data_IF_959532724873
#
_entry.id   IF_959532724873
#
_cell.length_a   1.000
_cell.length_b   1.000
_cell.length_c   1.000
_cell.angle_alpha   90.00
_cell.angle_beta   90.00
_cell.angle_gamma   90.00
#
_symmetry.space_group_name_H-M   'P 1'
#
loop_
_entity.id
_entity.type
_entity.pdbx_description
1 polymer ?
#
# COMPACT_ATOMS: atom_id res chain seq x y z
N UNK A 1 -21.48 26.08 -12.41
CA UNK A 1 -22.57 25.31 -13.33
C UNK A 1 -22.31 23.96 -13.80
N UNK A 2 -21.61 23.86 -14.39
CA UNK A 2 -21.70 22.42 -15.59
C UNK A 2 -20.80 21.06 -14.62
N UNK A 3 -19.99 21.38 -13.49
CA UNK A 3 -18.85 20.51 -12.91
C UNK A 3 -19.76 19.75 -12.32
N UNK A 4 -20.60 19.64 -11.57
CA UNK A 4 -21.66 19.59 -10.36
C UNK A 4 -22.44 18.51 -11.21
N UNK A 5 -23.62 18.80 -12.31
CA UNK A 5 -23.90 18.14 -13.20
C UNK A 5 -23.15 16.46 -13.33
N UNK A 6 -21.95 16.81 -13.61
CA UNK A 6 -21.01 16.21 -14.15
C UNK A 6 -20.52 15.05 -12.99
N UNK A 7 -20.36 15.77 -11.93
CA UNK A 7 -19.64 15.00 -10.74
C UNK A 7 -21.28 14.27 -9.82
N UNK A 8 -22.08 14.44 -10.16
CA UNK A 8 -23.50 13.77 -9.45
C UNK A 8 -23.76 12.35 -10.43
N UNK A 9 -23.97 12.95 -11.62
CA UNK A 9 -23.70 11.54 -12.82
C UNK A 9 -22.62 10.57 -12.60
N UNK A 10 -20.97 11.24 -12.52
CA UNK A 10 -20.40 9.99 -11.84
C UNK A 10 -20.38 9.14 -10.52
N UNK A 11 -21.06 10.17 -9.61
CA UNK A 11 -21.30 9.76 -8.10
C UNK A 11 -21.97 8.22 -8.43
N UNK A 12 -23.35 8.84 -8.77
CA UNK A 12 -24.33 7.65 -9.05
C UNK A 12 -23.84 6.62 -9.91
N UNK A 13 -23.36 6.71 -11.05
CA UNK A 13 -22.63 5.87 -11.80
C UNK A 13 -22.01 4.83 -11.29
N UNK A 14 -21.34 5.42 -10.06
CA UNK A 14 -20.28 4.64 -9.52
C UNK A 14 -20.74 3.77 -8.47
N UNK A 15 -21.46 4.56 -8.02
CA UNK A 15 -22.52 3.93 -6.83
C UNK A 15 -23.46 2.54 -7.69
N UNK A 16 -23.85 2.92 -8.35
CA UNK A 16 -24.42 1.85 -9.18
C UNK A 16 -23.43 0.73 -9.53
N UNK A 17 -22.72 1.26 -10.13
CA UNK A 17 -21.94 -0.04 -10.78
C UNK A 17 -20.85 -1.05 -9.25
N UNK A 18 -20.58 -0.25 -8.45
CA UNK A 18 -20.18 -1.00 -7.00
C UNK A 18 -21.05 -1.45 -6.40
N UNK A 19 -22.25 -1.40 -6.30
CA UNK A 19 -23.89 -2.50 -6.17
C UNK A 19 -23.82 -3.30 -6.68
N UNK A 20 -23.81 -3.29 -7.91
CA UNK A 20 -24.24 -4.43 -9.35
C UNK A 20 -22.94 -5.06 -9.31
N UNK A 21 -21.70 -4.74 -9.48
CA UNK A 21 -20.83 -5.74 -9.54
C UNK A 21 -20.37 -6.01 -8.87
N UNK A 22 -20.31 -5.62 -7.17
CA UNK A 22 -19.84 -5.98 -6.01
C UNK A 22 -18.56 -6.75 -5.51
N UNK A 23 -17.66 -5.46 -6.56
CA UNK A 23 -16.30 -6.02 -6.93
C UNK A 23 -15.79 -6.73 -5.28
N UNK A 24 -14.57 -7.55 -5.17
CA UNK A 24 -13.83 -8.34 -4.66
C UNK A 24 -12.99 -7.53 -4.31
N UNK A 25 -11.75 -7.42 -3.43
CA UNK A 25 -10.49 -7.02 -3.01
C UNK A 25 -9.57 -7.61 -4.05
N UNK A 26 -8.37 -7.27 -4.22
CA UNK A 26 -7.20 -7.61 -5.07
C UNK A 26 -7.14 -9.31 -4.60
N UNK A 27 -6.72 -10.09 -5.35
CA UNK A 27 -6.37 -11.06 -4.67
C UNK A 27 -4.74 -11.11 -3.91
N UNK A 28 -4.31 -12.10 -3.05
CA UNK A 28 -3.06 -12.46 -2.91
C UNK A 28 -2.47 -13.64 -3.15
N UNK A 29 -1.46 -13.71 -4.04
CA UNK A 29 -0.79 -14.95 -4.49
C UNK A 29 -0.45 -15.76 -3.07
N UNK A 30 -0.31 -15.32 -1.80
CA UNK A 30 0.54 -15.62 -0.46
C UNK A 30 -0.49 -15.46 0.48
N UNK A 31 -0.26 -16.49 1.32
CA UNK A 31 -0.73 -16.44 2.75
C UNK A 31 0.19 -15.57 3.54
N UNK A 32 -0.54 -14.49 4.28
CA UNK A 32 0.23 -13.77 5.26
C UNK A 32 0.28 -14.63 6.62
N UNK A 33 1.39 -15.15 6.71
CA UNK A 33 1.53 -16.01 8.07
C UNK A 33 2.43 -15.47 9.19
N UNK A 34 2.92 -14.51 9.32
CA UNK A 34 3.23 -13.95 10.24
C UNK A 34 2.89 -12.29 10.40
N UNK A 35 3.85 -11.44 10.34
CA UNK A 35 3.22 -9.70 10.50
C UNK A 35 3.74 -9.19 9.11
N UNK A 36 2.93 -8.36 8.77
CA UNK A 36 3.26 -7.84 7.55
C UNK A 36 4.27 -5.85 7.89
N UNK A 37 5.30 -6.00 7.32
CA UNK A 37 5.84 -5.06 7.42
C UNK A 37 5.34 -3.85 6.27
N UNK A 38 4.59 -3.17 6.45
CA UNK A 38 4.34 -2.11 5.15
C UNK A 38 5.21 -0.84 5.22
N UNK A 39 5.98 -0.69 4.38
CA UNK A 39 6.86 0.63 4.19
C UNK A 39 6.80 1.17 3.01
N UNK A 40 6.39 2.76 3.52
CA UNK A 40 5.58 4.11 2.58
C UNK A 40 6.84 4.54 2.20
N UNK A 41 7.00 5.89 1.51
CA UNK A 41 7.94 6.72 1.20
C UNK A 41 7.76 7.94 1.80
N UNK A 42 7.68 7.64 3.12
CA UNK A 42 8.18 9.46 4.32
C UNK A 42 9.50 9.38 4.40
N UNK A 43 10.16 10.43 5.09
CA UNK A 43 11.33 10.37 4.89
C UNK A 43 12.33 9.69 5.72
N UNK A 44 11.51 9.57 7.12
CA UNK A 44 12.27 8.28 8.08
C UNK A 44 11.48 7.25 8.37
N UNK A 45 11.72 5.75 8.70
CA UNK A 45 11.56 4.96 8.35
C UNK A 45 12.46 3.98 9.19
N UNK A 46 11.90 3.15 10.62
CA UNK A 46 12.77 2.33 11.07
C UNK A 46 12.81 0.70 10.73
N UNK A 47 13.70 0.49 11.13
CA UNK A 47 13.36 -1.39 10.59
C UNK A 47 12.29 -1.95 11.33
N UNK A 48 11.26 -3.09 11.80
CA UNK A 48 10.93 -3.26 13.41
C UNK A 48 11.48 -3.95 13.87
N UNK A 49 10.97 -3.75 15.20
CA UNK A 49 12.41 -4.56 16.18
C UNK A 49 11.43 -6.22 15.72
N UNK A 50 13.06 -7.01 16.00
CA UNK A 50 12.36 -8.56 15.90
C UNK A 50 12.39 -8.80 14.80
N UNK A 51 12.71 -8.21 13.59
CA UNK A 51 12.41 -8.37 12.26
C UNK A 51 13.03 -9.73 11.72
N UNK A 52 12.51 -10.71 11.15
CA UNK A 52 13.32 -11.99 10.21
C UNK A 52 12.41 -12.48 9.32
N UNK A 53 12.55 -13.85 8.57
CA UNK A 53 12.04 -14.20 7.77
C UNK A 53 10.60 -14.77 7.49
N UNK A 54 10.19 -14.57 9.23
CA UNK A 54 8.53 -15.13 9.32
C UNK A 54 7.94 -13.70 9.01
N UNK A 55 8.26 -12.48 8.88
CA UNK A 55 7.23 -11.40 8.32
C UNK A 55 7.65 -11.08 6.69
N UNK A 56 6.06 -10.74 6.29
CA UNK A 56 5.91 -10.65 5.11
C UNK A 56 6.30 -8.75 4.74
N UNK A 57 6.70 -8.45 3.50
CA UNK A 57 7.21 -7.33 3.50
C UNK A 57 6.54 -6.70 2.13
N UNK A 58 5.56 -5.84 2.62
CA UNK A 58 5.18 -4.76 1.31
C UNK A 58 5.66 -3.74 1.37
N UNK A 59 6.01 -3.06 0.23
CA UNK A 59 6.80 -2.02 -0.46
C UNK A 59 5.85 -1.24 -1.39
N UNK A 60 6.06 0.25 -0.49
CA UNK A 60 4.76 1.15 -1.48
C UNK A 60 6.09 1.86 -2.30
N UNK A 61 5.96 2.16 -3.66
CA UNK A 61 6.10 2.63 -5.22
C UNK A 61 7.84 2.31 -5.06
N UNK A 62 8.99 3.47 -4.60
CA UNK A 62 10.33 3.11 -4.81
C UNK A 62 10.83 2.73 -2.92
N UNK A 63 10.10 2.35 -2.17
CA UNK A 63 10.18 2.00 -0.93
C UNK A 63 11.43 0.96 -0.58
N UNK A 64 11.23 0.13 -1.62
CA UNK A 64 12.51 -0.81 -1.52
C UNK A 64 13.31 -0.22 -1.52
N UNK A 65 14.23 0.99 -1.76
CA UNK A 65 15.74 1.30 -0.92
C UNK A 65 15.52 1.36 0.24
N UNK A 66 14.41 1.57 1.04
CA UNK A 66 14.89 1.55 2.01
C UNK A 66 14.69 0.14 2.78
N UNK A 67 14.03 -0.90 2.16
CA UNK A 67 14.06 -2.23 2.89
C UNK A 67 15.65 -2.72 2.33
N UNK A 68 16.05 -2.49 1.38
CA UNK A 68 17.55 -2.80 0.90
C UNK A 68 18.73 -2.58 2.22
N UNK A 69 18.14 -1.67 3.04
CA UNK A 69 19.51 -0.98 3.59
C UNK A 69 18.99 -2.22 5.15
N UNK A 70 18.45 -2.45 5.12
CA UNK A 70 17.80 -3.67 6.11
C UNK A 70 17.99 -5.31 5.75
N UNK A 71 18.85 -5.42 4.60
CA UNK A 71 19.14 -6.81 3.89
C UNK A 71 17.76 -7.29 3.26
N UNK A 72 17.02 -6.63 3.13
CA UNK A 72 15.60 -7.31 2.29
C UNK A 72 15.79 -6.41 0.53
N UNK A 73 16.55 -7.17 -0.51
CA UNK A 73 16.66 -7.32 -1.42
C UNK A 73 15.41 -7.29 -2.33
N UNK A 74 14.40 -8.29 -2.02
CA UNK A 74 13.11 -8.46 -2.43
C UNK A 74 12.60 -8.53 -2.05
N UNK A 75 11.46 -7.51 -1.43
CA UNK A 75 10.34 -7.58 -1.18
C UNK A 75 9.42 -8.86 -1.72
N UNK A 76 8.26 -9.26 -1.02
CA UNK A 76 7.14 -10.30 -1.39
C UNK A 76 6.18 -9.30 -2.11
N UNK A 77 5.86 -8.32 -1.20
CA UNK A 77 4.79 -7.42 -2.41
C UNK A 77 5.38 -6.21 -2.63
N UNK A 78 5.05 -5.52 -3.92
CA UNK A 78 5.42 -3.89 -3.95
C UNK A 78 4.11 -3.42 -4.92
N UNK A 79 3.77 -2.30 -4.23
CA UNK A 79 2.59 -1.75 -4.38
C UNK A 79 2.74 -0.46 -5.20
N UNK A 80 2.83 -0.40 -6.35
CA UNK A 80 3.22 0.89 -7.12
C UNK A 80 2.20 1.54 -7.73
N UNK A 81 1.59 2.83 -7.41
CA UNK A 81 1.05 4.02 -8.61
C UNK A 81 1.12 3.92 -10.18
N UNK A 82 0.32 4.01 -10.81
CA UNK A 82 0.83 3.76 -12.56
C UNK A 82 1.87 5.04 -12.88
N UNK A 83 1.72 5.94 -12.26
CA UNK A 83 2.25 7.11 -12.59
C UNK A 83 4.27 6.64 -12.17
N UNK A 84 4.28 6.06 -11.48
CA UNK A 84 5.78 5.92 -11.29
C UNK A 84 6.31 5.56 -12.62
N UNK A 85 5.69 5.02 -13.06
CA UNK A 85 6.02 4.25 -14.29
C UNK A 85 6.22 4.66 -15.58
N UNK A 86 5.48 5.78 -15.98
CA UNK A 86 5.59 6.44 -17.14
C UNK A 86 5.41 7.75 -16.97
N UNK A 87 5.16 7.90 -15.52
CA UNK A 87 5.72 9.75 -15.04
C UNK A 87 6.54 10.36 -15.59
N UNK A 88 6.38 11.94 -15.95
CA UNK A 88 7.54 12.54 -16.10
C UNK A 88 8.45 13.62 -14.82
N UNK A 89 7.37 13.72 -14.12
CA UNK A 89 8.18 13.92 -12.99
C UNK A 89 9.25 13.49 -11.80
N UNK A 90 9.86 14.69 -10.92
CA UNK A 90 11.28 13.76 -10.88
C UNK A 90 10.95 12.95 -9.63
N UNK A 91 9.89 13.16 -8.94
CA UNK A 91 9.16 11.68 -8.05
C UNK A 91 9.51 10.39 -8.72
N UNK A 92 8.58 10.41 -9.97
CA UNK A 92 8.55 9.06 -10.85
C UNK A 92 9.99 8.42 -11.66
N UNK A 93 10.35 9.78 -12.02
CA UNK A 93 12.61 9.67 -12.26
C UNK A 93 13.15 8.65 -10.84
N UNK A 94 13.03 9.37 -10.02
CA UNK A 94 13.66 8.99 -8.71
C UNK A 94 12.95 7.41 -8.19
N UNK A 95 11.81 7.23 -8.45
CA UNK A 95 11.06 5.97 -8.13
C UNK A 95 12.10 4.60 -8.94
N UNK A 96 12.24 5.16 -10.45
CA UNK A 96 12.64 4.24 -11.47
C UNK A 96 14.21 4.32 -11.23
N UNK A 97 14.35 5.23 -11.03
CA UNK A 97 16.60 5.45 -10.68
C UNK A 97 16.62 4.05 -9.91
N UNK A 98 15.87 4.26 -8.80
CA UNK A 98 15.93 3.10 -7.11
C UNK A 98 15.48 1.81 -7.38
N UNK A 99 14.74 1.44 -8.12
CA UNK A 99 13.97 0.37 -8.55
C UNK A 99 14.67 -0.63 -9.66
N UNK A 100 15.41 0.70 -10.54
CA UNK A 100 16.31 -0.06 -11.62
C UNK A 100 17.01 -0.98 -11.49
N UNK A 101 16.49 -2.65 -12.04
CA UNK A 101 17.52 -4.25 -11.89
C UNK A 101 16.73 -4.61 -10.59
N UNK A 102 16.17 -4.14 -9.97
CA UNK A 102 15.17 -4.51 -9.11
C UNK A 102 14.63 -5.92 -9.25
N UNK A 103 14.09 -6.30 -8.21
CA UNK A 103 12.67 -7.11 -8.44
C UNK A 103 11.66 -7.57 -6.81
N UNK A 104 11.07 -7.62 -7.29
CA UNK A 104 9.27 -8.06 -5.99
C UNK A 104 9.07 -9.57 -6.67
N UNK A 105 8.51 -10.22 -5.39
CA UNK A 105 7.50 -11.53 -5.77
C UNK A 105 6.30 -10.95 -6.54
N UNK A 106 5.95 -10.11 -5.51
CA UNK A 106 4.09 -9.63 -6.21
C UNK A 106 3.52 -7.80 -6.57
N UNK A 107 4.04 -7.94 -7.56
CA UNK A 107 3.79 -6.08 -8.30
C UNK A 107 2.47 -6.07 -8.01
N UNK A 108 1.65 -5.38 -7.58
CA UNK A 108 0.73 -4.54 -7.55
C UNK A 108 0.49 -3.18 -8.40
N UNK A 109 0.30 -2.82 -9.57
CA UNK A 109 -0.05 -2.03 -9.85
C UNK A 109 -1.54 -1.24 -9.76
N UNK A 110 -1.64 -0.02 -9.15
CA UNK A 110 -2.41 0.67 -8.71
C UNK A 110 -3.02 1.90 -9.98
N UNK A 111 -4.62 1.30 -10.16
CA UNK A 111 -5.00 2.45 -11.16
C UNK A 111 -4.63 2.23 -12.77
N UNK A 112 -4.22 1.30 -12.80
CA UNK A 112 -3.88 0.94 -14.65
C UNK A 112 -4.67 0.34 -15.25
N UNK A 113 -4.53 0.90 -16.71
CA UNK A 113 -6.25 -0.10 -17.82
C UNK A 113 -5.84 -1.50 -17.64
N UNK A 114 -6.37 -2.47 -16.96
CA UNK A 114 -6.46 -3.68 -17.28
C UNK A 114 -6.65 -4.61 -18.91
N UNK A 115 -6.66 -3.63 -20.09
CA UNK A 115 -6.72 -4.10 -21.33
C UNK A 115 -5.71 -3.68 -21.87
N UNK A 116 -4.66 -2.77 -20.84
CA UNK A 116 -3.10 -2.28 -21.76
C UNK A 116 -1.75 -2.69 -20.92
N UNK A 117 -2.21 -4.27 -20.96
CA UNK A 117 -0.91 -5.08 -19.86
C UNK A 117 0.28 -4.98 -20.77
N UNK A 118 0.26 -4.55 -21.79
CA UNK A 118 1.86 -5.40 -22.69
C UNK A 118 2.56 -4.10 -22.26
N UNK A 119 1.61 -2.95 -22.04
CA UNK A 119 2.41 -1.40 -22.27
C UNK A 119 2.79 -0.81 -20.69
N UNK A 120 2.07 -1.62 -19.84
CA UNK A 120 2.79 -1.96 -18.45
C UNK A 120 4.23 -2.64 -18.39
N UNK A 121 3.91 -3.79 -19.58
CA UNK A 121 5.35 -4.74 -19.41
C UNK A 121 6.27 -3.59 -19.92
N UNK A 122 6.13 -3.16 -21.00
CA UNK A 122 6.95 -2.46 -21.07
C UNK A 122 7.22 -1.82 -20.81
N UNK A 123 7.04 -0.50 -19.63
CA UNK A 123 6.77 0.29 -18.86
C UNK A 123 8.05 -0.34 -17.86
N UNK A 124 7.74 -1.43 -17.12
CA UNK A 124 8.34 -2.05 -16.33
C UNK A 124 10.01 -2.14 -16.94
N UNK A 125 10.01 -2.94 -17.77
CA UNK A 125 11.02 -3.67 -18.60
C UNK A 125 12.24 -2.11 -19.07
N UNK A 126 11.58 -0.93 -19.16
CA UNK A 126 12.61 -0.12 -19.78
C UNK A 126 13.25 0.47 -18.34
N UNK A 127 13.21 -0.33 -17.17
CA UNK A 127 14.24 0.42 -16.16
C UNK A 127 14.63 -0.76 -15.73
N UNK A 128 14.24 -2.06 -16.20
CA UNK A 128 14.85 -3.30 -15.88
C UNK A 128 14.26 -3.54 -14.39
N UNK A 129 12.67 -3.75 -13.85
CA UNK A 129 12.23 -4.05 -12.34
C UNK A 129 11.42 -5.14 -13.13
N UNK A 130 11.75 -5.97 -12.34
CA UNK A 130 11.48 -8.00 -12.76
C UNK A 130 10.57 -8.24 -11.47
N UNK A 131 9.30 -9.44 -12.27
CA UNK A 131 8.13 -9.46 -10.71
C UNK A 131 8.27 -11.07 -11.10
N UNK A 132 7.84 -11.84 -10.27
CA UNK A 132 7.39 -13.01 -10.13
C UNK A 132 5.87 -13.32 -10.56
N UNK A 133 4.91 -12.50 -9.99
CA UNK A 133 3.29 -12.25 -10.24
C UNK A 133 3.00 -10.90 -10.61
N UNK A 134 2.21 -10.41 -11.28
CA UNK A 134 1.51 -8.94 -11.91
C UNK A 134 0.23 -9.01 -12.08
N UNK A 135 -0.32 -7.99 -11.25
CA UNK A 135 -1.59 -7.68 -10.93
C UNK A 135 -1.75 -6.73 -11.30
N UNK A 136 -3.15 -6.33 -11.66
CA UNK A 136 -3.31 -4.51 -12.34
C UNK A 136 -4.82 -4.26 -11.10
N UNK A 137 -4.56 -3.33 -10.52
CA UNK A 137 -5.55 -3.28 -9.33
C UNK A 137 -6.60 -2.23 -10.00
N UNK A 138 -7.44 -2.00 -9.82
CA UNK A 138 -8.32 -1.08 -10.08
C UNK A 138 -9.08 -0.42 -9.17
N UNK A 139 -10.01 0.74 -9.57
CA UNK A 139 -10.56 1.48 -8.52
C UNK A 139 -11.54 0.83 -7.56
N UNK A 140 -12.75 0.03 -8.43
CA UNK A 140 -13.45 -1.08 -7.90
C UNK A 140 -12.37 -2.26 -6.70
N UNK A 141 -11.43 -2.81 -7.44
CA UNK A 141 -11.05 -3.25 -6.04
C UNK A 141 -10.13 -3.00 -4.84
N UNK A 142 -10.12 -1.16 -4.97
CA UNK A 142 -9.24 -0.73 -4.03
C UNK A 142 -10.24 0.24 -2.94
N UNK A 143 -11.92 0.56 -3.67
CA UNK A 143 -12.57 0.43 -2.65
C UNK A 143 -13.47 -0.85 -1.98
N UNK A 144 -13.25 -1.65 -2.22
CA UNK A 144 -13.57 -3.71 -1.67
C UNK A 144 -12.94 -3.13 -0.73
N UNK A 145 -11.05 -2.71 -1.12
CA UNK A 145 -10.96 -2.95 0.60
C UNK A 145 -11.02 -2.45 1.77
N UNK A 146 -11.54 -1.03 1.11
CA UNK A 146 -12.09 0.05 2.37
C UNK A 146 -13.36 -0.16 2.89
N UNK A 147 -14.32 -0.41 2.06
CA UNK A 147 -15.51 -1.39 2.51
C UNK A 147 -15.37 -2.07 3.33
N UNK A 148 -14.98 -3.39 3.35
CA UNK A 148 -14.92 -4.23 3.89
C UNK A 148 -14.07 -4.56 4.94
N UNK A 149 -13.11 -3.80 4.86
CA UNK A 149 -11.83 -3.80 5.79
C UNK A 149 -11.82 -2.90 7.19
N UNK A 150 -12.46 -1.63 6.56
CA UNK A 150 -12.96 -0.45 7.29
C UNK A 150 -14.05 -0.03 7.05
N UNK A 151 -15.33 -0.52 6.98
CA UNK A 151 -16.99 -0.50 6.58
C UNK A 151 -17.02 1.22 5.69
N UNK A 152 -15.47 1.46 5.11
CA UNK A 152 -15.76 2.38 4.75
C UNK A 152 -16.43 2.82 3.39
N UNK A 153 -18.00 3.09 3.21
CA UNK A 153 -18.07 3.15 1.35
C UNK A 153 -17.56 4.63 0.80
N UNK A 154 -16.24 4.60 0.65
CA UNK A 154 -15.90 5.71 -0.46
C UNK A 154 -15.79 5.65 -2.26
N UNK A 155 -16.62 6.57 -2.42
CA UNK A 155 -16.40 6.57 -3.93
C UNK A 155 -15.51 7.20 -4.63
N UNK A 156 -13.98 7.03 -4.57
CA UNK A 156 -12.87 7.43 -4.64
C UNK A 156 -13.31 9.09 -5.94
N UNK A 157 -14.21 9.47 -5.84
CA UNK A 157 -14.46 10.98 -6.79
C UNK A 157 -12.94 11.62 -6.91
N UNK A 158 -12.46 12.42 -5.74
CA UNK A 158 -11.20 13.12 -5.98
C UNK A 158 -10.77 12.61 -4.90
N UNK A 159 -9.32 13.65 -5.15
CA UNK A 159 -7.88 13.09 -4.35
C UNK A 159 -7.99 13.05 -3.04
N UNK A 160 -8.76 13.52 -2.33
CA UNK A 160 -9.40 13.43 -0.98
C UNK A 160 -9.82 12.62 -0.38
N UNK A 161 -10.55 11.77 -1.53
CA UNK A 161 -11.73 11.00 -1.08
C UNK A 161 -10.88 9.41 -1.05
N UNK A 162 -9.54 9.53 -1.98
CA UNK A 162 -8.52 8.47 -1.85
C UNK A 162 -7.80 8.10 -0.77
N UNK A 163 -7.66 7.19 -0.41
CA UNK A 163 -6.29 6.35 0.51
C UNK A 163 -5.04 6.61 -0.06
N UNK A 164 -3.93 6.31 0.45
CA UNK A 164 -2.74 6.62 0.00
C UNK A 164 -2.28 4.97 -0.34
N UNK A 165 -1.35 4.43 -0.99
CA UNK A 165 -1.05 3.50 -1.45
C UNK A 165 -0.43 2.33 -0.02
N UNK A 166 0.20 3.33 0.84
CA UNK A 166 0.04 2.57 2.15
C UNK A 166 -0.89 2.60 2.87
N UNK A 167 -2.06 3.10 3.14
CA UNK A 167 -2.78 2.74 3.42
C UNK A 167 -3.67 1.42 2.68
N UNK A 168 -3.78 1.58 1.16
CA UNK A 168 -4.40 0.17 0.73
C UNK A 168 -3.62 -1.27 0.99
N UNK A 169 -2.26 -0.79 1.28
CA UNK A 169 -1.14 -1.93 1.34
C UNK A 169 -1.69 -2.18 2.99
N UNK A 170 -2.00 -1.51 3.73
CA UNK A 170 -2.41 -1.93 5.66
C UNK A 170 -4.20 -3.00 5.41
N UNK A 171 -4.95 -1.88 4.50
CA UNK A 171 -6.14 -2.69 4.13
C UNK A 171 -5.88 -4.42 3.15
N UNK A 172 -5.01 -3.94 2.57
CA UNK A 172 -4.54 -5.54 2.26
C UNK A 172 -3.99 -6.32 2.67
N UNK A 173 -3.38 -6.54 3.73
CA UNK A 173 -2.28 -7.52 4.75
C UNK A 173 -3.65 -7.92 5.82
N UNK A 174 -4.45 -6.70 5.88
CA UNK A 174 -5.70 -6.95 7.06
C UNK A 174 -6.63 -8.11 6.31
N UNK A 175 -6.94 -7.73 5.12
CA UNK A 175 -7.79 -8.56 4.39
C UNK A 175 -7.40 -9.77 4.19
N UNK A 176 -6.69 -9.91 3.82
CA UNK A 176 -6.09 -11.38 3.77
C UNK A 176 -5.22 -12.32 4.82
N UNK A 177 -5.78 -11.46 6.23
CA UNK A 177 -5.60 -12.20 7.67
C UNK A 177 -3.92 -11.58 8.38
N UNK A 178 -3.37 -11.03 7.74
CA UNK A 178 -2.11 -10.84 8.48
C UNK A 178 -2.41 -10.92 9.98
N UNK A 179 -1.66 -11.54 10.56
CA UNK A 179 -2.05 -11.70 12.29
C UNK A 179 -1.28 -10.21 12.78
N UNK A 180 -0.57 -9.28 12.42
CA UNK A 180 0.17 -8.02 12.66
C UNK A 180 0.04 -7.13 11.62
N UNK A 181 -0.39 -5.84 11.35
CA UNK A 181 0.48 -4.85 10.29
C UNK A 181 1.38 -3.87 10.90
N UNK A 182 2.77 -3.68 10.36
CA UNK A 182 3.25 -2.59 11.14
C UNK A 182 3.55 -1.79 9.88
N UNK A 183 3.13 -0.34 10.20
CA UNK A 183 3.69 0.38 9.23
C UNK A 183 4.84 1.21 9.66
N UNK A 184 5.67 1.54 8.30
CA UNK A 184 7.26 2.36 8.72
C UNK A 184 7.00 3.16 7.68
N UNK A 185 7.66 4.58 7.54
CA UNK A 185 7.23 5.36 6.72
C UNK A 185 6.28 5.75 5.56
N UNK A 186 5.38 5.42 6.92
CA UNK A 186 3.72 6.57 6.34
C UNK A 186 3.19 6.86 8.06
N UNK A 187 3.44 8.48 7.25
CA UNK A 187 2.99 9.50 8.60
C UNK A 187 2.11 10.18 8.09
N UNK A 188 0.54 10.18 8.40
CA UNK A 188 -0.45 10.78 7.78
C UNK A 188 -0.52 12.33 8.31
N UNK A 189 0.57 12.87 8.97
CA UNK A 189 0.85 13.64 9.77
C UNK A 189 1.81 14.56 8.62
N UNK A 190 2.84 13.61 8.07
CA UNK A 190 3.70 14.46 7.26
C UNK A 190 3.75 14.67 5.69
N UNK A 191 3.91 16.20 5.58
CA UNK A 191 3.39 16.75 4.52
C UNK A 191 4.55 16.25 3.58
N UNK A 192 5.48 15.56 3.55
CA UNK A 192 6.55 15.27 2.58
C UNK A 192 6.66 13.75 2.20
N UNK A 193 7.31 13.54 1.07
CA UNK A 193 8.08 12.46 0.55
C UNK A 193 9.63 12.33 0.85
N UNK A 194 10.15 10.93 0.87
CA UNK A 194 11.88 10.83 1.61
C UNK A 194 12.46 11.46 0.32
N UNK A 195 12.13 11.71 -1.18
CA UNK A 195 12.82 11.95 -2.10
C UNK A 195 12.41 12.83 -2.85
N UNK A 196 11.73 14.26 -1.63
CA UNK A 196 10.97 15.72 -2.73
C UNK A 196 11.67 16.64 -2.13
N UNK A 197 12.39 17.93 -2.68
CA UNK A 197 12.66 18.93 -2.30
C UNK A 197 11.44 19.99 -2.52
N UNK A 198 10.30 19.20 -3.30
CA UNK A 198 9.15 20.22 -4.11
C UNK A 198 8.29 20.41 -3.36
N UNK A 199 7.94 20.30 -1.90
CA UNK A 199 6.77 21.16 -1.37
C UNK A 199 5.58 20.53 -1.60
N UNK A 200 4.95 19.79 -2.19
CA UNK A 200 3.98 19.80 -2.64
C UNK A 200 3.17 18.86 -1.26
N UNK A 201 2.11 19.27 -0.77
CA UNK A 201 0.86 19.12 -0.02
C UNK A 201 0.61 17.51 -0.47
N UNK A 202 0.44 16.87 0.47
CA UNK A 202 -0.03 15.14 0.10
C UNK A 202 -1.46 15.23 0.67
N UNK A 203 -1.86 14.85 -0.79
CA UNK A 203 -4.08 15.04 -0.73
C UNK A 203 -4.28 14.23 0.06
N UNK A 204 -3.67 12.92 0.38
CA UNK A 204 -4.75 12.00 1.05
C UNK A 204 -4.25 12.03 2.63
N UNK A 205 -3.96 12.87 3.48
CA UNK A 205 -3.60 12.72 5.01
C UNK A 205 -4.86 12.64 5.52
N UNK A 206 -6.03 13.50 5.38
CA UNK A 206 -7.14 13.60 5.96
C UNK A 206 -7.77 11.94 5.87
N UNK A 207 -7.89 11.01 4.77
CA UNK A 207 -8.68 9.79 4.42
C UNK A 207 -8.13 8.84 4.99
N UNK A 208 -6.23 8.66 5.08
CA UNK A 208 -5.48 8.06 5.86
C UNK A 208 -5.59 8.19 7.15
N UNK A 209 -5.83 8.66 7.79
CA UNK A 209 -5.99 9.45 8.99
C UNK A 209 -7.33 8.84 9.53
N UNK A 210 -8.30 8.98 8.95
CA UNK A 210 -9.58 8.54 8.88
C UNK A 210 -9.77 6.94 9.21
N UNK A 211 -9.14 6.29 8.25
CA UNK A 211 -9.67 5.11 7.74
C UNK A 211 -8.12 4.28 9.47
N UNK A 212 -6.94 4.79 9.52
CA UNK A 212 -6.37 4.44 10.82
C UNK A 212 -6.87 4.65 12.01
N UNK A 213 -7.38 5.21 12.03
CA UNK A 213 -7.88 5.88 13.70
C UNK A 213 -9.37 4.50 13.16
N UNK A 214 -10.32 4.63 12.59
CA UNK A 214 -11.15 3.70 12.53
C UNK A 214 -10.85 2.39 12.77
N UNK A 215 -9.39 1.73 12.23
CA UNK A 215 -8.54 0.59 12.34
C UNK A 215 -8.68 0.20 13.95
N UNK A 216 -8.08 1.59 14.39
CA UNK A 216 -7.34 1.14 16.20
C UNK A 216 -8.91 1.06 16.60
N UNK A 217 -9.68 2.17 16.39
CA UNK A 217 -11.34 1.70 17.34
C UNK A 217 -11.80 0.45 17.02
N UNK A 218 -11.67 -0.10 16.02
CA UNK A 218 -11.97 -1.25 15.49
C UNK A 218 -11.43 -3.22 16.34
N UNK A 219 -10.55 -2.23 17.33
CA UNK A 219 -9.09 -3.31 17.87
C UNK A 219 -8.21 -4.02 16.78
N UNK A 220 -8.38 -3.67 15.46
CA UNK A 220 -7.41 -4.34 14.32
C UNK A 220 -5.65 -4.27 14.80
N UNK A 221 -5.30 -5.18 14.44
CA UNK A 221 -3.70 -4.68 14.88
C UNK A 221 -2.79 -4.62 14.03
N UNK A 222 -2.95 -3.10 14.22
CA UNK A 222 -2.10 -2.17 13.67
C UNK A 222 -0.98 -1.44 14.49
N UNK A 223 0.01 -1.50 13.62
CA UNK A 223 1.59 -0.93 14.65
C UNK A 223 2.38 -0.31 14.00
N UNK A 224 2.82 0.83 14.28
CA UNK A 224 4.06 1.48 13.59
C UNK A 224 5.75 0.85 14.55
N UNK A 225 6.77 0.89 13.64
CA UNK A 225 8.21 0.98 13.54
C UNK A 225 8.43 2.16 14.48
N UNK A 226 7.52 3.65 13.59
CA UNK A 226 8.17 4.94 13.68
C UNK A 226 7.46 5.35 15.02
N UNK A 227 8.89 5.78 15.74
CA UNK A 227 8.25 6.33 17.31
C UNK A 227 7.51 7.89 17.28
N UNK A 228 7.79 8.27 16.48
CA UNK A 228 7.35 9.85 16.22
C UNK A 228 5.93 9.48 15.34
N UNK A 229 5.56 8.66 14.60
CA UNK A 229 4.18 8.63 14.01
C UNK A 229 3.38 8.15 15.13
N UNK A 230 4.04 6.75 16.62
CA UNK A 230 3.40 6.49 17.27
C UNK A 230 2.79 7.50 18.33
N UNK A 231 3.61 8.50 18.29
CA UNK A 231 3.43 9.48 19.27
C UNK A 231 2.26 11.05 18.37
N UNK A 232 2.60 11.03 17.64
CA UNK A 232 1.66 11.96 16.80
C UNK A 232 0.38 11.63 16.50
N UNK A 233 -0.02 9.82 16.27
CA UNK A 233 -1.02 9.46 15.83
C UNK A 233 -1.81 8.82 17.07
N UNK A 234 -1.20 8.35 17.93
CA UNK A 234 -1.63 7.11 18.60
C UNK A 234 -1.63 5.93 18.27
N UNK A 235 -1.15 5.59 17.32
CA UNK A 235 -0.67 4.39 16.30
C UNK A 235 0.20 3.53 17.87
N UNK A 236 0.04 2.47 18.44
CA UNK A 236 0.66 1.41 18.80
C UNK A 236 1.96 1.29 18.29
N UNK A 237 3.72 1.95 19.13
CA UNK A 237 5.00 1.17 18.57
C UNK A 237 4.84 -0.22 18.65
N UNK A 238 5.33 -0.46 17.73
CA UNK A 238 5.66 -2.33 17.66
C UNK A 238 7.14 -2.37 18.41
N UNK A 239 6.79 -3.84 18.88
CA UNK A 239 8.34 -4.02 20.25
C UNK A 239 8.38 -5.52 19.70
N UNK A 240 9.93 -6.38 19.86
CA UNK A 240 9.90 -7.56 20.04
C UNK A 240 8.98 -8.55 20.47
N UNK A 241 8.29 -8.08 22.09
CA UNK A 241 7.73 -8.94 22.72
C UNK A 241 6.10 -9.06 22.14
N UNK A 242 5.94 -8.25 21.15
CA UNK A 242 4.68 -8.29 20.79
C UNK A 242 4.62 -9.66 19.73
N UNK A 243 6.02 -9.84 18.72
CA UNK A 243 6.24 -11.08 17.71
C UNK A 243 6.09 -12.38 18.84
N UNK A 244 6.39 -12.50 19.96
CA UNK A 244 6.01 -13.69 21.13
C UNK A 244 4.35 -13.89 21.11
N UNK A 245 3.59 -13.08 21.28
CA UNK A 245 2.65 -13.22 21.43
C UNK A 245 1.62 -13.32 20.20
N UNK A 246 2.04 -13.72 19.19
CA UNK A 246 1.43 -13.63 17.80
C UNK A 246 1.69 -15.37 17.33
N UNK A 247 0.55 -15.82 16.92
CA UNK A 247 0.61 -16.99 16.25
C UNK A 247 2.13 -17.67 15.68
N UNK A 248 2.70 -18.46 15.97
CA UNK A 248 4.06 -19.18 14.74
C UNK A 248 3.36 -19.26 13.33
N UNK A 249 4.23 -19.06 12.42
CA UNK A 249 4.29 -18.85 11.19
C UNK A 249 4.19 -20.25 10.70
N UNK A 250 3.17 -20.94 10.30
CA UNK A 250 2.56 -21.77 9.63
C UNK A 250 3.70 -21.95 8.03
N UNK A 251 4.46 -22.95 8.04
CA UNK A 251 5.16 -23.47 7.49
C UNK A 251 4.98 -23.30 5.77
N UNK A 252 5.43 -22.92 4.57
CA UNK A 252 5.19 -22.66 3.31
C UNK A 252 4.39 -23.74 3.05
N UNK A 253 2.90 -24.11 2.19
CA UNK A 253 2.49 -25.49 1.83
C UNK A 253 3.73 -25.39 0.68
N UNK A 254 4.39 -26.70 0.56
CA UNK A 254 4.50 -26.81 -0.57
C UNK A 254 3.41 -27.26 -1.65
N UNK A 255 3.71 -26.80 -2.53
CA UNK A 255 2.31 -26.58 -3.79
C UNK A 255 3.18 -28.10 -4.44
N UNK A 256 1.66 -28.97 -4.33
CA UNK A 256 2.28 -30.62 -5.02
C UNK A 256 2.00 -29.99 -6.59
#
# INVERSE_FOLDING_TARGET
MNNFLVDTKKLVYRWIKYRLVRPEPPPSPFRFTGPAVVVGSAPVSHCPAGMDDSFSVITVNGSQSITSQWGIEVPDITMMMFNQIEGTTHNAREVRRVLSGRRTRALFVLLWRKNERERLERGLASFNYRYDHLYIVDRYERMALLDKVAGLRSLEIDAESKCSNGVNAVLFALYHGAPAVIITGINPNSSGHAYNDAGLSRLHVRMDTIILRRLLEAGRPIYTADPEVARETGIPLWNAALTETLPAKAAPATDI
#
